data_IF_800139331947
#
_entry.id   IF_800139331947
#
_cell.length_a   1.000
_cell.length_b   1.000
_cell.length_c   1.000
_cell.angle_alpha   90.00
_cell.angle_beta   90.00
_cell.angle_gamma   90.00
#
_symmetry.space_group_name_H-M   'P 1'
#
loop_
_entity.id
_entity.type
_entity.pdbx_description
1 polymer ?
#
# COMPACT_ATOMS: atom_id res chain seq x y z
N UNK A 1 26.01 -28.98 -49.96
CA UNK A 1 25.40 -27.45 -50.00
C UNK A 1 24.97 -27.39 -48.90
N UNK A 2 25.28 -27.19 -47.90
CA UNK A 2 25.03 -27.15 -46.67
C UNK A 2 24.05 -25.26 -46.47
N UNK A 3 23.22 -25.47 -45.42
CA UNK A 3 22.78 -23.86 -45.41
C UNK A 3 23.17 -22.91 -44.77
N UNK A 4 23.57 -21.66 -45.67
CA UNK A 4 24.46 -20.31 -44.65
C UNK A 4 22.88 -19.47 -44.23
N UNK A 5 23.14 -18.82 -42.98
CA UNK A 5 23.05 -17.64 -42.38
C UNK A 5 22.89 -16.61 -43.40
N UNK A 6 21.83 -16.09 -42.66
CA UNK A 6 22.28 -14.34 -43.93
C UNK A 6 23.02 -13.35 -43.16
N UNK A 7 23.56 -14.14 -41.74
CA UNK A 7 24.76 -13.23 -40.85
C UNK A 7 25.71 -14.10 -41.30
N UNK A 8 26.13 -14.74 -41.83
CA UNK A 8 27.49 -15.66 -41.84
C UNK A 8 27.76 -15.00 -43.92
N UNK A 9 26.71 -15.29 -44.46
CA UNK A 9 26.76 -14.73 -46.31
C UNK A 9 27.72 -13.24 -46.34
N UNK A 10 26.83 -12.14 -45.18
CA UNK A 10 27.08 -10.88 -45.23
C UNK A 10 28.36 -10.70 -44.92
N UNK A 11 28.88 -11.62 -43.83
CA UNK A 11 30.18 -11.30 -43.35
C UNK A 11 31.70 -11.70 -43.86
N UNK A 12 31.22 -13.13 -44.57
CA UNK A 12 31.89 -13.60 -45.43
C UNK A 12 32.37 -12.50 -47.29
N UNK A 13 31.36 -11.35 -47.16
CA UNK A 13 31.40 -10.33 -48.19
C UNK A 13 32.36 -9.69 -47.75
N UNK A 14 32.09 -9.46 -46.17
CA UNK A 14 33.05 -8.32 -46.14
C UNK A 14 34.23 -8.87 -46.16
N UNK A 15 34.82 -10.15 -45.10
CA UNK A 15 35.81 -10.79 -45.12
C UNK A 15 36.76 -10.75 -46.56
N UNK A 16 35.70 -11.15 -47.75
CA UNK A 16 36.66 -10.94 -49.20
C UNK A 16 37.17 -9.61 -49.92
N UNK A 17 35.62 -8.75 -49.43
CA UNK A 17 36.14 -7.03 -49.32
C UNK A 17 37.47 -6.71 -48.89
N UNK A 18 38.00 -7.11 -47.88
CA UNK A 18 38.79 -6.72 -47.04
C UNK A 18 39.89 -7.05 -47.87
N UNK A 19 40.18 -8.41 -47.61
CA UNK A 19 41.08 -9.31 -48.41
C UNK A 19 41.95 -8.65 -49.44
N UNK A 20 40.73 -8.26 -50.20
CA UNK A 20 41.09 -7.80 -51.91
C UNK A 20 41.85 -6.34 -51.55
N UNK A 21 41.16 -6.17 -50.52
CA UNK A 21 42.40 -4.37 -50.49
C UNK A 21 43.30 -4.43 -49.69
N UNK A 22 43.59 -5.56 -48.95
CA UNK A 22 44.73 -5.95 -47.96
C UNK A 22 45.99 -6.42 -49.19
N UNK A 23 45.80 -7.28 -49.95
CA UNK A 23 46.12 -7.79 -50.99
C UNK A 23 46.48 -6.45 -52.44
N UNK A 24 45.66 -5.08 -52.34
CA UNK A 24 45.95 -4.61 -53.60
C UNK A 24 45.54 -4.58 -54.91
N UNK A 25 44.65 -5.49 -54.55
CA UNK A 25 43.87 -6.29 -56.33
C UNK A 25 42.70 -5.30 -56.46
N UNK A 26 42.78 -4.71 -57.68
CA UNK A 26 41.37 -3.81 -57.92
C UNK A 26 40.90 -4.66 -59.48
N UNK A 27 39.66 -4.21 -59.59
CA UNK A 27 38.62 -4.70 -61.27
C UNK A 27 38.60 -5.60 -61.01
N UNK A 28 39.15 -6.57 -62.13
CA UNK A 28 39.10 -8.12 -62.56
C UNK A 28 39.76 -9.09 -61.80
N UNK A 29 41.30 -8.92 -61.45
CA UNK A 29 41.99 -9.21 -60.70
C UNK A 29 41.34 -9.90 -59.51
N UNK A 30 40.56 -8.37 -58.67
CA UNK A 30 39.99 -8.44 -57.66
C UNK A 30 38.65 -9.69 -57.75
N UNK A 31 38.21 -9.57 -58.99
CA UNK A 31 36.62 -10.39 -58.81
C UNK A 31 37.04 -11.85 -58.96
N UNK A 32 38.21 -12.25 -58.99
CA UNK A 32 38.96 -13.95 -59.37
C UNK A 32 39.28 -14.41 -58.36
N UNK A 33 40.15 -13.08 -57.93
CA UNK A 33 40.51 -14.00 -56.37
C UNK A 33 39.43 -14.02 -55.02
N UNK A 34 38.35 -13.11 -55.33
CA UNK A 34 36.97 -13.33 -54.69
C UNK A 34 35.96 -14.42 -55.15
N UNK A 35 36.68 -14.54 -56.59
CA UNK A 35 35.41 -16.33 -56.55
C UNK A 35 36.60 -17.72 -56.22
N UNK A 36 37.62 -17.19 -56.41
CA UNK A 36 38.37 -18.56 -56.27
C UNK A 36 38.29 -18.60 -54.29
N UNK A 37 38.48 -17.68 -53.64
CA UNK A 37 38.43 -18.01 -52.22
C UNK A 37 37.33 -18.02 -51.73
N UNK A 38 35.89 -17.85 -52.27
CA UNK A 38 34.63 -18.14 -52.17
C UNK A 38 34.35 -19.34 -52.22
N UNK A 39 35.09 -20.05 -53.29
CA UNK A 39 34.66 -21.75 -53.61
C UNK A 39 35.27 -21.91 -52.99
N UNK A 40 36.75 -21.74 -52.18
CA UNK A 40 37.51 -22.46 -51.23
C UNK A 40 36.98 -22.83 -49.61
N UNK A 41 36.32 -21.18 -49.77
CA UNK A 41 35.18 -21.50 -48.05
C UNK A 41 34.35 -22.39 -48.39
N UNK A 42 33.61 -22.13 -49.23
CA UNK A 42 33.10 -22.85 -49.24
C UNK A 42 33.13 -24.28 -49.17
N UNK A 43 34.24 -25.36 -49.86
CA UNK A 43 34.64 -26.43 -49.84
C UNK A 43 34.85 -26.83 -48.07
N UNK A 44 35.89 -25.76 -47.75
CA UNK A 44 36.21 -26.15 -46.40
C UNK A 44 34.99 -25.90 -45.06
N UNK A 45 34.22 -25.27 -45.41
CA UNK A 45 32.60 -24.96 -45.10
C UNK A 45 31.97 -26.71 -44.84
N UNK A 46 32.10 -27.10 -46.11
CA UNK A 46 31.61 -28.47 -46.55
C UNK A 46 31.92 -29.45 -45.97
N UNK A 47 33.71 -29.46 -45.10
CA UNK A 47 34.13 -30.38 -44.34
C UNK A 47 33.81 -30.39 -42.69
N UNK A 48 32.77 -29.53 -42.09
CA UNK A 48 33.15 -28.89 -41.41
C UNK A 48 31.46 -29.46 -40.52
N UNK A 49 31.53 -30.37 -39.43
CA UNK A 49 30.22 -30.85 -38.81
C UNK A 49 29.48 -29.85 -38.78
N UNK A 50 27.96 -30.06 -39.40
CA UNK A 50 26.46 -29.66 -39.16
C UNK A 50 25.94 -29.39 -40.63
N UNK A 51 24.96 -29.35 -40.31
CA UNK A 51 23.80 -28.91 -42.02
C UNK A 51 23.69 -27.10 -42.29
N UNK A 52 24.28 -26.67 -41.10
CA UNK A 52 23.86 -25.05 -41.54
C UNK A 52 24.99 -24.19 -41.33
N UNK A 53 25.95 -23.38 -41.95
CA UNK A 53 27.03 -22.24 -41.73
C UNK A 53 26.49 -21.33 -40.74
N UNK A 54 26.94 -21.36 -39.50
CA UNK A 54 26.73 -20.12 -39.05
C UNK A 54 27.85 -19.24 -38.46
N UNK A 55 27.60 -18.00 -37.74
CA UNK A 55 28.88 -17.07 -37.86
C UNK A 55 29.93 -17.70 -37.26
N UNK A 56 29.64 -18.40 -36.23
CA UNK A 56 31.18 -19.08 -35.29
C UNK A 56 31.36 -20.01 -36.25
N UNK A 57 31.25 -20.29 -37.43
CA UNK A 57 31.93 -22.02 -38.24
C UNK A 57 32.39 -21.14 -38.89
N UNK A 58 31.98 -20.20 -39.46
CA UNK A 58 32.64 -19.26 -40.22
C UNK A 58 33.99 -18.66 -39.80
N UNK A 59 33.70 -18.05 -38.58
CA UNK A 59 34.89 -17.59 -38.54
C UNK A 59 36.07 -18.30 -38.21
N UNK A 60 36.07 -19.80 -37.65
CA UNK A 60 36.80 -21.01 -37.51
C UNK A 60 37.37 -21.05 -38.91
N UNK A 61 36.59 -21.21 -40.00
CA UNK A 61 36.86 -22.00 -41.18
C UNK A 61 38.05 -20.68 -41.78
N UNK A 62 37.82 -19.04 -41.80
CA UNK A 62 38.33 -18.12 -42.03
C UNK A 62 40.02 -18.11 -41.07
N UNK A 63 39.55 -18.43 -39.60
CA UNK A 63 40.84 -18.33 -39.41
C UNK A 63 41.92 -19.79 -39.19
N UNK A 64 41.33 -20.14 -40.09
CA UNK A 64 42.94 -21.68 -40.08
C UNK A 64 43.12 -22.01 -41.43
N UNK A 65 41.91 -20.80 -42.16
CA UNK A 65 43.13 -20.43 -44.03
C UNK A 65 43.50 -19.40 -44.26
N UNK A 66 43.36 -18.41 -43.36
CA UNK A 66 44.11 -17.27 -43.40
C UNK A 66 44.90 -17.22 -42.01
N UNK A 67 46.39 -17.17 -42.24
CA UNK A 67 46.57 -16.94 -40.93
C UNK A 67 47.18 -15.04 -40.19
N UNK A 68 46.68 -14.59 -41.08
CA UNK A 68 46.43 -12.86 -41.22
C UNK A 68 45.16 -12.20 -40.63
N UNK A 69 44.65 -13.53 -40.52
CA UNK A 69 42.64 -13.12 -39.98
C UNK A 69 43.03 -12.89 -38.53
N UNK A 70 42.29 -11.48 -38.36
CA UNK A 70 42.22 -11.43 -36.93
C UNK A 70 40.88 -11.42 -36.99
N UNK A 71 40.08 -12.38 -35.94
CA UNK A 71 38.82 -12.57 -36.08
C UNK A 71 38.25 -11.06 -35.34
N UNK A 72 36.92 -10.59 -35.76
CA UNK A 72 36.62 -8.83 -34.85
C UNK A 72 36.17 -9.32 -33.54
N UNK A 73 37.22 -8.85 -32.71
CA UNK A 73 36.74 -9.12 -31.44
C UNK A 73 34.84 -9.15 -31.16
N UNK A 74 34.18 -10.04 -30.69
CA UNK A 74 33.27 -10.33 -30.56
C UNK A 74 32.92 -8.84 -29.61
N UNK A 75 32.46 -8.20 -29.97
CA UNK A 75 32.19 -7.22 -28.62
C UNK A 75 31.55 -7.57 -27.87
N UNK A 76 32.13 -8.48 -26.48
CA UNK A 76 31.13 -8.80 -25.39
C UNK A 76 30.05 -7.80 -25.42
N UNK A 77 28.84 -8.23 -25.26
CA UNK A 77 27.49 -7.31 -25.03
C UNK A 77 28.37 -6.94 -23.45
N UNK A 78 29.50 -5.55 -23.62
CA UNK A 78 29.37 -4.40 -22.51
C UNK A 78 27.85 -4.04 -22.14
N UNK A 79 27.15 -4.88 -21.63
CA UNK A 79 26.09 -4.19 -20.70
C UNK A 79 27.14 -3.51 -19.54
N UNK A 80 27.19 -2.39 -19.46
CA UNK A 80 27.43 -1.40 -18.45
C UNK A 80 26.72 -2.01 -17.37
N UNK A 81 27.00 -3.03 -16.69
CA UNK A 81 26.78 -3.86 -15.28
C UNK A 81 27.12 -2.66 -14.69
N UNK A 82 27.04 -1.48 -14.34
CA UNK A 82 27.41 -0.64 -13.12
C UNK A 82 27.07 -1.69 -11.89
N UNK A 83 28.43 -2.25 -11.35
CA UNK A 83 28.50 -2.54 -9.91
C UNK A 83 27.75 -1.74 -9.27
N UNK A 84 25.98 -1.68 -9.28
CA UNK A 84 25.74 -1.11 -7.80
C UNK A 84 25.84 -2.32 -6.95
N UNK A 85 26.66 -1.99 -5.79
CA UNK A 85 27.57 -2.68 -4.67
C UNK A 85 26.33 -3.62 -4.15
N UNK A 86 26.39 -4.66 -4.22
CA UNK A 86 25.50 -6.04 -3.10
C UNK A 86 25.07 -4.56 -1.65
N UNK A 87 25.99 -3.76 -1.08
CA UNK A 87 25.34 -3.04 -0.29
C UNK A 87 24.12 -2.12 -0.29
N UNK A 88 23.76 -1.60 -1.31
CA UNK A 88 22.44 -0.86 -2.16
C UNK A 88 21.60 -1.84 -1.99
N UNK A 89 21.70 -2.11 -2.46
CA UNK A 89 20.28 -3.48 -2.54
C UNK A 89 20.30 -4.19 -1.35
N UNK A 90 21.29 -4.69 -0.57
CA UNK A 90 20.92 -4.87 0.97
C UNK A 90 20.20 -4.22 1.76
N UNK A 91 20.29 -2.97 1.67
CA UNK A 91 20.14 -1.64 2.24
C UNK A 91 18.61 -1.11 1.98
N UNK A 92 18.65 -0.82 0.63
CA UNK A 92 17.11 -0.45 0.67
C UNK A 92 15.84 -2.08 0.03
N UNK A 93 16.69 -2.85 -0.38
CA UNK A 93 15.66 -4.20 -0.56
C UNK A 93 15.22 -4.72 0.62
N UNK A 94 16.22 -5.02 1.69
CA UNK A 94 16.12 -5.53 3.14
C UNK A 94 16.19 -4.79 4.13
N UNK A 95 17.06 -4.13 4.73
CA UNK A 95 17.20 -3.27 6.27
C UNK A 95 16.12 -2.85 6.45
N UNK A 96 16.10 -1.77 5.52
CA UNK A 96 15.21 -0.10 5.38
C UNK A 96 13.96 -0.74 5.37
N UNK A 97 13.52 -1.18 4.72
CA UNK A 97 11.93 -1.84 4.51
C UNK A 97 11.52 -3.03 6.33
N UNK A 98 12.74 -3.86 6.45
CA UNK A 98 12.49 -4.35 7.81
C UNK A 98 12.71 -3.07 9.16
N UNK A 99 13.55 -1.67 9.48
CA UNK A 99 13.05 -0.86 10.14
C UNK A 99 11.87 -0.13 9.74
N UNK A 100 11.55 0.29 8.70
CA UNK A 100 10.12 0.74 8.18
C UNK A 100 8.97 -0.01 9.16
N UNK A 101 8.85 -1.25 8.62
CA UNK A 101 7.72 -1.82 9.07
C UNK A 101 7.56 -2.46 10.82
N UNK A 102 9.31 -2.64 11.17
CA UNK A 102 9.22 -2.36 13.00
C UNK A 102 8.63 -0.85 13.25
N UNK A 103 9.48 -0.12 12.90
CA UNK A 103 8.53 1.17 13.55
C UNK A 103 7.03 1.27 13.20
N UNK A 104 6.11 1.19 12.18
CA UNK A 104 5.20 0.88 11.87
C UNK A 104 3.92 0.16 13.06
N UNK A 105 4.69 -0.96 12.84
CA UNK A 105 3.78 -1.83 13.93
C UNK A 105 4.31 -1.71 15.24
N UNK A 106 5.22 -0.91 15.75
CA UNK A 106 5.32 -0.53 16.86
C UNK A 106 4.51 0.86 17.47
N UNK A 107 5.22 1.91 16.32
CA UNK A 107 4.52 3.03 16.73
C UNK A 107 2.98 3.18 16.20
N UNK A 108 2.60 2.74 14.97
CA UNK A 108 1.53 3.28 14.22
C UNK A 108 1.84 4.52 13.19
N UNK A 109 2.62 5.08 13.36
CA UNK A 109 3.29 6.60 12.64
C UNK A 109 2.25 6.94 11.71
N UNK A 110 2.31 6.21 10.51
CA UNK A 110 1.48 6.64 9.36
C UNK A 110 0.17 6.41 9.11
N UNK A 111 -0.19 5.63 10.31
CA UNK A 111 -1.87 5.33 10.24
C UNK A 111 -2.19 6.38 11.20
N UNK A 112 -1.53 7.03 11.79
CA UNK A 112 -1.83 8.22 13.09
C UNK A 112 -1.82 9.60 11.86
N UNK A 113 -0.93 9.97 10.73
CA UNK A 113 -0.76 10.71 10.29
C UNK A 113 -1.00 11.23 8.92
N UNK A 114 -1.20 10.01 8.03
CA UNK A 114 -1.90 10.24 6.48
C UNK A 114 -2.64 8.69 6.43
N UNK A 115 -2.40 7.32 6.41
CA UNK A 115 -3.31 6.33 6.43
C UNK A 115 -2.64 5.16 7.06
N UNK A 116 -2.93 4.25 7.63
CA UNK A 116 -1.80 2.68 8.26
C UNK A 116 -1.88 2.23 6.59
N UNK A 117 -0.68 1.56 6.67
CA UNK A 117 -0.23 0.81 5.75
C UNK A 117 -0.33 -0.72 5.75
N UNK A 118 -0.30 -0.85 7.07
CA UNK A 118 -0.36 -2.58 7.51
C UNK A 118 -1.76 -2.44 8.56
N UNK A 119 -2.38 -2.35 7.94
CA UNK A 119 -4.22 -2.19 9.19
C UNK A 119 -4.79 -3.65 9.13
N UNK A 120 -4.00 -4.84 8.76
CA UNK A 120 -4.04 -6.26 9.65
C UNK A 120 -2.67 -6.50 9.45
N UNK A 121 -3.13 -7.71 10.22
CA UNK A 121 -1.72 -9.16 10.05
C UNK A 121 -1.18 -9.70 9.09
N UNK A 122 -2.70 -9.84 8.05
CA UNK A 122 -2.49 -9.79 6.89
C UNK A 122 -1.30 -8.78 5.80
N UNK A 123 -1.18 -7.87 5.85
CA UNK A 123 -0.54 -6.37 5.45
C UNK A 123 0.55 -6.42 6.36
N UNK A 124 0.49 -6.65 7.65
CA UNK A 124 2.08 -7.17 8.09
C UNK A 124 2.66 -8.13 7.28
N UNK A 125 2.22 -9.29 7.21
CA UNK A 125 3.20 -10.54 6.29
C UNK A 125 3.35 -10.01 4.90
N UNK A 126 2.23 -9.49 3.87
CA UNK A 126 2.37 -8.86 2.97
C UNK A 126 3.60 -8.11 2.37
N UNK A 127 3.64 -6.69 3.34
CA UNK A 127 5.19 -6.47 2.98
C UNK A 127 6.15 -6.55 3.98
N UNK A 128 5.86 -7.81 4.88
CA UNK A 128 7.32 -8.28 5.39
C UNK A 128 7.71 -9.53 4.40
N UNK A 129 7.13 -9.82 3.34
CA UNK A 129 7.66 -10.09 1.82
C UNK A 129 8.45 -10.41 1.56
N UNK A 130 8.47 -8.52 1.37
CA UNK A 130 9.21 -7.93 0.56
C UNK A 130 10.93 -8.47 0.72
N UNK A 131 11.42 -7.49 1.97
CA UNK A 131 12.72 -7.61 2.67
C UNK A 131 12.97 -9.24 2.34
N UNK A 132 12.31 -10.41 2.94
CA UNK A 132 11.97 -12.15 3.13
C UNK A 132 12.96 -12.28 1.27
N UNK A 133 11.57 -11.91 0.69
CA UNK A 133 11.99 -12.41 -0.93
C UNK A 133 13.30 -12.06 -1.45
N UNK A 134 13.24 -10.10 -0.99
CA UNK A 134 14.40 -9.88 -1.39
C UNK A 134 15.83 -10.43 -0.95
N UNK A 135 16.04 -10.27 0.27
CA UNK A 135 17.52 -11.53 1.16
C UNK A 135 17.48 -12.99 0.28
N UNK A 136 16.28 -13.31 0.46
CA UNK A 136 17.05 -15.04 -0.24
C UNK A 136 17.26 -14.48 -1.57
N UNK A 137 16.68 -13.35 -2.54
CA UNK A 137 17.73 -13.56 -4.19
C UNK A 137 18.80 -13.04 -4.22
N UNK A 138 18.94 -12.25 -3.14
CA UNK A 138 20.70 -11.85 -3.10
C UNK A 138 21.53 -12.48 -2.66
N UNK A 139 20.85 -13.68 -1.78
CA UNK A 139 21.70 -14.89 -1.67
C UNK A 139 21.72 -16.11 -2.59
N UNK A 140 21.40 -15.90 -3.40
CA UNK A 140 21.20 -16.61 -4.57
C UNK A 140 20.39 -17.17 -5.28
N UNK A 141 18.85 -17.08 -4.35
CA UNK A 141 17.82 -17.96 -4.29
C UNK A 141 18.11 -19.57 -4.77
N UNK A 142 19.14 -20.28 -3.88
CA UNK A 142 19.35 -21.25 -4.12
C UNK A 142 18.05 -22.48 -3.21
N UNK A 143 18.12 -23.71 -4.70
CA UNK A 143 17.69 -24.67 -4.54
C UNK A 143 16.27 -24.20 -4.95
N UNK A 144 16.05 -23.37 -5.86
CA UNK A 144 14.61 -22.89 -6.68
C UNK A 144 15.05 -22.73 -7.90
N UNK A 145 13.93 -23.27 -8.77
CA UNK A 145 14.15 -23.17 -10.59
C UNK A 145 13.90 -22.05 -10.82
N UNK A 146 13.97 -21.62 -11.71
CA UNK A 146 14.30 -20.44 -12.68
C UNK A 146 12.68 -20.06 -12.58
N UNK A 147 11.90 -20.61 -12.47
CA UNK A 147 10.65 -20.51 -12.52
C UNK A 147 9.79 -19.87 -11.37
N UNK A 148 10.19 -20.62 -10.29
CA UNK A 148 9.78 -19.97 -8.78
C UNK A 148 10.59 -18.65 -8.40
N UNK A 149 12.04 -18.46 -8.63
CA UNK A 149 12.59 -17.36 -8.66
C UNK A 149 11.60 -16.13 -9.46
N UNK A 150 11.29 -16.41 -10.69
CA UNK A 150 10.42 -15.23 -11.34
C UNK A 150 9.56 -15.40 -10.81
N UNK A 151 8.43 -16.23 -10.27
CA UNK A 151 7.28 -15.68 -9.22
C UNK A 151 7.74 -15.28 -8.37
N UNK A 152 8.52 -15.28 -7.15
CA UNK A 152 9.18 -14.66 -6.11
C UNK A 152 9.02 -13.18 -6.66
N UNK A 153 10.33 -13.15 -7.84
CA UNK A 153 10.72 -11.81 -8.16
C UNK A 153 9.27 -10.89 -8.45
N UNK A 154 8.04 -11.57 -9.11
CA UNK A 154 7.18 -10.85 -10.02
C UNK A 154 6.05 -10.48 -8.95
N UNK A 155 5.74 -11.77 -7.64
CA UNK A 155 5.05 -10.81 -6.05
C UNK A 155 5.89 -9.68 -5.61
N UNK A 156 6.97 -9.89 -5.37
CA UNK A 156 7.93 -9.10 -4.34
C UNK A 156 7.61 -7.59 -5.41
N UNK A 157 8.14 -7.57 -6.23
CA UNK A 157 8.04 -5.84 -7.17
C UNK A 157 6.49 -5.58 -7.13
N UNK A 158 5.57 -6.40 -7.42
CA UNK A 158 4.27 -5.78 -7.25
C UNK A 158 3.44 -5.13 -6.50
N UNK A 159 4.18 -6.39 -5.12
CA UNK A 159 3.33 -5.49 -3.58
C UNK A 159 4.30 -4.66 -3.34
N UNK A 160 5.76 -3.96 -3.49
CA UNK A 160 6.38 -2.84 -3.36
C UNK A 160 6.14 -1.86 -4.16
N UNK A 161 5.56 -2.44 -5.30
CA UNK A 161 5.53 -0.84 -6.44
C UNK A 161 3.62 -0.75 -5.76
N UNK A 162 3.06 -1.61 -5.08
CA UNK A 162 1.77 -1.15 -5.25
C UNK A 162 1.61 0.25 -3.66
N UNK A 163 2.44 -0.30 -2.61
CA UNK A 163 2.81 0.19 -1.91
C UNK A 163 3.75 1.73 -1.86
N UNK A 164 4.78 1.28 -2.56
CA UNK A 164 5.85 2.63 -3.35
C UNK A 164 5.01 3.56 -3.54
N UNK A 165 3.43 3.07 -4.38
CA UNK A 165 2.86 4.09 -5.42
C UNK A 165 1.77 4.71 -3.91
N UNK A 166 1.02 3.98 -3.33
CA UNK A 166 0.63 4.92 -1.97
C UNK A 166 1.42 5.88 -1.43
N UNK A 167 2.82 5.71 -0.93
CA UNK A 167 3.73 6.94 -0.98
C UNK A 167 4.10 8.07 -1.70
N UNK A 168 3.84 7.60 -3.04
CA UNK A 168 4.11 8.54 -3.85
C UNK A 168 4.24 10.15 -3.68
N UNK A 169 2.80 10.80 -3.39
CA UNK A 169 2.53 11.32 -3.19
C UNK A 169 2.71 12.46 -2.13
N UNK A 170 3.35 11.47 -1.19
CA UNK A 170 3.96 11.65 0.26
C UNK A 170 5.38 12.34 0.14
N UNK A 171 5.78 12.09 -1.38
CA UNK A 171 7.46 12.48 -1.63
C UNK A 171 7.77 13.29 -1.48
N UNK A 172 7.17 14.73 -1.49
CA UNK A 172 7.47 16.29 -1.29
C UNK A 172 7.64 15.89 0.39
N UNK A 173 6.63 16.28 1.10
CA UNK A 173 6.82 16.50 2.50
C UNK A 173 7.83 15.36 3.00
N UNK A 174 8.19 13.95 2.15
CA UNK A 174 9.41 12.95 2.79
C UNK A 174 10.52 14.12 2.62
N UNK A 175 10.61 14.51 1.90
CA UNK A 175 12.10 15.07 1.36
C UNK A 175 12.47 16.02 2.32
N UNK A 176 11.03 17.15 2.77
CA UNK A 176 11.06 17.66 3.62
C UNK A 176 11.55 17.69 5.27
N UNK A 177 10.82 16.79 5.23
CA UNK A 177 10.68 15.59 6.17
C UNK A 177 12.21 15.57 6.80
N UNK A 178 12.68 14.68 5.48
CA UNK A 178 14.35 13.89 5.12
C UNK A 178 15.32 14.74 5.83
N UNK A 179 15.11 16.13 5.50
CA UNK A 179 16.54 17.45 5.46
C UNK A 179 16.45 17.58 6.90
N UNK A 180 15.21 18.18 7.32
CA UNK A 180 14.92 18.84 8.62
C UNK A 180 14.66 18.11 9.99
N UNK A 181 14.44 16.79 10.04
CA UNK A 181 13.95 15.80 11.00
C UNK A 181 14.59 14.06 11.00
N UNK A 182 15.58 13.53 9.41
CA UNK A 182 15.65 12.60 9.10
C UNK A 182 14.46 11.39 9.32
N UNK A 183 12.70 12.01 9.53
CA UNK A 183 11.87 11.28 9.69
C UNK A 183 11.12 10.70 8.14
N UNK A 184 11.39 11.71 7.06
CA UNK A 184 11.06 11.60 6.07
C UNK A 184 11.46 9.76 5.27
N UNK A 185 12.46 9.43 5.93
CA UNK A 185 13.00 7.83 5.44
C UNK A 185 12.29 7.15 5.55
N UNK A 186 10.87 6.97 6.27
CA UNK A 186 9.92 6.04 6.67
C UNK A 186 8.97 6.07 5.60
N UNK A 187 8.54 7.02 5.00
CA UNK A 187 7.62 7.37 3.68
C UNK A 187 8.64 7.27 2.78
N UNK A 188 9.73 7.21 2.48
CA UNK A 188 10.74 7.16 1.30
C UNK A 188 11.32 5.11 1.19
N UNK A 189 10.73 4.66 2.15
CA UNK A 189 11.41 3.88 2.05
C UNK A 189 10.63 2.56 1.13
N UNK A 190 9.38 2.79 1.35
CA UNK A 190 8.72 1.75 0.12
C UNK A 190 8.59 1.62 -1.48
N UNK A 191 8.93 3.18 -1.64
CA UNK A 191 9.64 3.70 -3.09
C UNK A 191 11.28 3.00 -3.62
N UNK A 192 11.84 3.34 -2.17
CA UNK A 192 13.36 2.96 -2.55
C UNK A 192 12.85 1.30 -2.67
N UNK A 193 12.35 0.63 -1.30
CA UNK A 193 12.09 -1.13 -1.93
C UNK A 193 11.74 -1.64 -3.25
N UNK A 194 10.58 -1.18 -3.19
CA UNK A 194 9.95 -0.69 -5.17
C UNK A 194 11.00 -0.74 -6.11
N UNK A 195 12.38 0.26 -6.27
CA UNK A 195 13.43 0.03 -6.99
C UNK A 195 14.52 -0.72 -6.53
N UNK A 196 14.58 -0.96 -5.26
CA UNK A 196 15.75 -2.23 -4.73
C UNK A 196 15.02 -3.23 -5.63
N UNK A 197 13.90 -3.78 -5.38
CA UNK A 197 13.34 -5.27 -5.75
C UNK A 197 13.12 -5.32 -7.58
N UNK A 198 12.83 -4.04 -7.62
CA UNK A 198 13.10 -4.14 -9.40
C UNK A 198 14.76 -4.40 -9.90
N UNK A 199 15.64 -3.96 -9.48
CA UNK A 199 17.11 -4.03 -9.72
C UNK A 199 17.06 -5.66 -9.23
N UNK A 200 17.13 -5.99 -8.09
CA UNK A 200 16.83 -7.52 -7.33
C UNK A 200 16.37 -8.30 -8.89
N UNK A 201 14.90 -8.65 -8.90
CA UNK A 201 14.79 -9.40 -9.64
C UNK A 201 15.63 -9.40 -11.16
N UNK A 202 16.03 -8.22 -11.84
CA UNK A 202 16.63 -7.86 -13.01
C UNK A 202 17.92 -8.43 -13.07
N UNK A 203 18.32 -8.79 -12.05
CA UNK A 203 19.65 -9.27 -12.20
C UNK A 203 19.31 -10.65 -11.76
N UNK A 204 18.62 -11.08 -10.95
CA UNK A 204 17.87 -12.63 -11.57
C UNK A 204 17.92 -13.48 -12.14
N UNK A 205 17.17 -12.67 -13.37
CA UNK A 205 16.42 -12.52 -15.17
C UNK A 205 17.99 -12.89 -15.62
N UNK A 206 18.47 -12.26 -15.70
CA UNK A 206 20.03 -12.11 -16.22
C UNK A 206 21.11 -13.28 -15.83
N UNK A 207 21.15 -13.55 -14.70
CA UNK A 207 21.83 -14.58 -13.99
C UNK A 207 21.21 -16.11 -14.79
N UNK A 208 20.24 -15.76 -14.87
CA UNK A 208 19.07 -17.12 -14.90
C UNK A 208 19.66 -18.01 -16.81
N UNK A 209 19.68 -19.03 -16.60
CA UNK A 209 20.49 -19.83 -18.16
C UNK A 209 18.79 -20.07 -18.82
N UNK A 210 17.70 -19.92 -18.01
CA UNK A 210 16.22 -20.44 -18.52
C UNK A 210 15.12 -18.64 -18.36
N UNK A 211 15.50 -17.98 -19.42
CA UNK A 211 15.14 -16.40 -19.43
C UNK A 211 13.05 -16.68 -19.97
N UNK A 212 13.26 -17.91 -19.90
CA UNK A 212 11.36 -18.23 -20.46
C UNK A 212 10.99 -18.65 -19.32
N UNK A 213 10.85 -19.95 -18.38
CA UNK A 213 10.66 -20.00 -17.38
C UNK A 213 10.72 -18.49 -16.35
N UNK A 214 11.61 -18.41 -15.99
CA UNK A 214 11.79 -17.07 -15.33
C UNK A 214 10.75 -16.24 -15.72
N UNK A 215 10.50 -15.56 -16.89
CA UNK A 215 9.48 -14.45 -17.52
C UNK A 215 7.63 -15.55 -16.82
N UNK A 216 7.50 -16.64 -17.13
CA UNK A 216 6.15 -17.16 -17.04
C UNK A 216 6.01 -16.82 -15.66
N UNK A 217 6.84 -17.78 -14.68
CA UNK A 217 7.36 -17.69 -13.46
C UNK A 217 6.86 -16.06 -12.84
N UNK A 218 7.36 -15.08 -13.18
CA UNK A 218 7.60 -13.66 -12.90
C UNK A 218 5.50 -12.79 -13.43
N UNK A 219 5.28 -13.63 -14.30
CA UNK A 219 3.37 -13.37 -15.02
C UNK A 219 3.06 -13.82 -13.89
N UNK A 220 2.94 -15.43 -13.27
CA UNK A 220 2.36 -16.07 -12.44
C UNK A 220 2.49 -15.39 -10.81
N UNK A 221 3.79 -14.97 -10.61
CA UNK A 221 3.47 -14.74 -9.37
C UNK A 221 3.52 -12.91 -8.95
N UNK A 222 3.57 -12.55 -10.22
CA UNK A 222 2.71 -10.89 -10.30
C UNK A 222 0.73 -11.08 -9.87
N UNK A 223 0.61 -12.27 -10.83
CA UNK A 223 -1.04 -12.19 -10.82
C UNK A 223 -1.45 -12.60 -9.59
N UNK A 224 -0.44 -13.43 -8.91
CA UNK A 224 -0.95 -13.48 -7.43
C UNK A 224 -0.60 -12.83 -6.28
N UNK A 225 0.08 -11.64 -6.52
CA UNK A 225 0.29 -10.40 -5.63
C UNK A 225 -1.03 -9.53 -5.99
N UNK A 226 -1.32 -9.90 -7.03
CA UNK A 226 -2.63 -8.60 -7.59
C UNK A 226 -3.98 -9.47 -7.08
N UNK A 227 -4.05 -10.77 -7.40
CA UNK A 227 -4.90 -11.17 -6.52
C UNK A 227 -5.41 -10.96 -4.48
N UNK A 228 -4.13 -11.07 -4.31
CA UNK A 228 -3.83 -11.15 -3.09
C UNK A 228 -4.10 -9.52 -1.97
N UNK A 229 -3.74 -8.87 -2.95
CA UNK A 229 -4.12 -7.43 -3.17
C UNK A 229 -5.89 -6.93 -3.20
N UNK A 230 -6.39 -7.60 -4.31
CA UNK A 230 -7.55 -7.47 -4.50
C UNK A 230 -8.49 -8.37 -3.33
N UNK A 231 -7.96 -9.11 -2.90
CA UNK A 231 -8.66 -9.89 -1.71
C UNK A 231 -8.41 -8.88 -0.36
N UNK A 232 -7.37 -8.45 0.30
CA UNK A 232 -7.18 -7.97 0.83
C UNK A 232 -7.91 -6.44 0.78
N UNK A 233 -7.50 -5.60 -0.26
CA UNK A 233 -8.42 -4.08 -0.48
C UNK A 233 -9.87 -3.76 -1.15
N UNK A 234 -10.08 -5.08 -1.76
CA UNK A 234 -10.99 -4.41 -2.57
C UNK A 234 -12.37 -5.14 -1.84
N UNK A 235 -12.62 -5.42 -0.82
CA UNK A 235 -13.98 -5.00 0.01
C UNK A 235 -14.18 -3.89 0.77
N UNK A 236 -12.57 -3.18 1.25
CA UNK A 236 -12.45 -1.85 1.49
C UNK A 236 -13.04 -0.64 0.57
N UNK A 237 -12.55 -0.76 -0.82
CA UNK A 237 -12.67 -0.28 -1.59
C UNK A 237 -14.07 -0.38 -2.54
N UNK A 238 -14.78 -1.45 -2.47
CA UNK A 238 -16.13 -1.51 -2.82
C UNK A 238 -16.94 -0.88 -1.71
N UNK A 239 -16.59 -1.03 -0.36
CA UNK A 239 -17.81 -0.10 1.01
C UNK A 239 -17.35 1.16 0.72
N UNK A 240 -16.11 1.49 0.20
CA UNK A 240 -16.04 3.05 0.19
C UNK A 240 -16.50 3.67 -0.97
N UNK A 241 -16.66 2.90 -2.20
CA UNK A 241 -17.06 3.60 -3.12
C UNK A 241 -18.79 3.77 -3.30
N UNK A 242 -18.97 2.28 -2.33
CA UNK A 242 -20.74 2.56 -2.26
C UNK A 242 -21.05 3.86 -1.06
N UNK A 243 -20.10 3.71 -0.24
CA UNK A 243 -20.32 5.37 0.87
C UNK A 243 -20.26 6.23 0.48
N UNK A 244 -19.35 6.77 -0.41
CA UNK A 244 -19.05 8.09 -1.38
C UNK A 244 -20.11 8.25 -1.86
N UNK A 245 -21.45 6.96 -2.91
CA UNK A 245 -22.44 7.48 -3.67
C UNK A 245 -23.81 7.66 -2.60
N UNK A 246 -23.80 7.56 -1.27
CA UNK A 246 -24.61 7.64 -0.55
C UNK A 246 -25.18 9.38 -0.46
N UNK A 247 -23.88 10.24 -0.75
CA UNK A 247 -23.99 11.40 -0.47
C UNK A 247 -25.07 12.22 -2.03
N UNK A 248 -25.11 11.23 -3.51
CA UNK A 248 -25.88 11.62 -4.22
C UNK A 248 -27.16 11.72 -4.29
N UNK A 249 -27.82 11.93 -5.39
CA UNK A 249 -29.78 11.78 -5.49
C UNK A 249 -30.05 10.42 -4.64
N UNK A 250 -31.43 10.86 -4.05
CA UNK A 250 -32.01 9.81 -2.92
C UNK A 250 -32.04 8.25 -3.68
N UNK A 251 -32.28 8.15 -5.19
CA UNK A 251 -32.42 7.23 -5.59
C UNK A 251 -31.19 5.88 -6.28
N UNK A 252 -30.33 7.13 -5.91
CA UNK A 252 -28.61 6.29 -5.91
C UNK A 252 -27.72 5.75 -4.52
N UNK A 253 -28.55 6.70 -3.54
CA UNK A 253 -28.21 6.45 -1.93
C UNK A 253 -28.95 5.10 -1.66
N UNK A 254 -30.50 5.12 -2.16
CA UNK A 254 -31.06 4.00 -1.43
C UNK A 254 -30.34 2.43 -2.52
N UNK A 255 -30.35 2.55 -3.72
CA UNK A 255 -29.32 1.72 -4.44
C UNK A 255 -27.90 1.23 -3.74
N UNK A 256 -26.92 2.48 -3.23
CA UNK A 256 -25.64 2.03 -3.06
C UNK A 256 -26.02 1.16 -1.24
N UNK A 257 -26.83 1.78 -0.51
CA UNK A 257 -27.43 1.15 0.89
C UNK A 257 -27.72 0.17 0.58
N UNK A 258 -28.76 -0.24 -0.18
CA UNK A 258 -28.96 -1.67 -0.51
C UNK A 258 -27.73 -2.98 -0.83
N UNK A 259 -26.77 -1.99 -1.50
CA UNK A 259 -25.54 -3.00 -1.76
C UNK A 259 -24.64 -3.33 -0.66
N UNK A 260 -24.60 -1.74 -0.23
CA UNK A 260 -23.97 -1.78 1.28
C UNK A 260 -23.93 -3.19 2.37
N UNK A 261 -25.35 -3.45 2.41
CA UNK A 261 -26.71 -4.45 3.19
C UNK A 261 -25.84 -6.06 2.20
N UNK A 262 -26.07 -6.18 1.08
CA UNK A 262 -25.55 -7.06 0.72
C UNK A 262 -24.24 -7.42 0.90
N UNK A 263 -22.86 -6.80 0.29
CA UNK A 263 -21.51 -6.78 1.23
C UNK A 263 -21.02 -5.32 1.97
N UNK A 264 -20.31 -5.51 2.10
CA UNK A 264 -19.54 -4.43 2.85
C UNK A 264 -18.20 -5.09 3.73
N UNK A 265 -17.23 -3.55 4.04
CA UNK A 265 -16.04 -3.81 5.12
C UNK A 265 -16.73 -3.62 6.24
N UNK A 266 -17.20 -4.30 7.46
CA UNK A 266 -17.85 -3.65 8.92
C UNK A 266 -16.61 -2.77 9.37
N UNK A 267 -15.50 -3.30 9.50
CA UNK A 267 -13.96 -2.02 9.63
C UNK A 267 -14.13 -0.79 8.83
N UNK A 268 -13.66 -1.00 7.56
CA UNK A 268 -13.87 0.20 7.25
C UNK A 268 -14.94 1.27 7.17
N UNK A 269 -16.41 0.60 7.33
CA UNK A 269 -17.50 1.61 7.47
C UNK A 269 -17.54 1.78 8.85
N UNK A 270 -17.32 1.27 9.81
CA UNK A 270 -17.22 1.66 11.28
C UNK A 270 -15.81 2.89 11.56
N UNK A 271 -14.40 2.66 10.41
CA UNK A 271 -13.75 3.58 10.30
C UNK A 271 -14.08 5.27 9.97
N UNK A 272 -15.41 4.89 8.86
CA UNK A 272 -15.69 6.48 8.04
C UNK A 272 -16.32 7.18 9.63
N UNK A 273 -17.44 6.07 10.48
CA UNK A 273 -17.77 6.92 11.13
C UNK A 273 -16.69 7.78 12.28
N UNK A 274 -15.79 7.28 12.22
CA UNK A 274 -15.24 7.92 13.54
C UNK A 274 -13.91 8.72 12.75
N UNK A 275 -13.67 9.01 11.50
CA UNK A 275 -13.23 9.74 10.61
C UNK A 275 -13.62 11.31 10.99
N UNK A 276 -12.78 11.94 11.30
CA UNK A 276 -12.83 13.32 11.37
C UNK A 276 -12.57 14.32 10.50
N UNK A 277 -13.36 15.24 10.09
CA UNK A 277 -12.72 16.34 8.81
C UNK A 277 -12.16 17.38 9.53
N UNK A 278 -10.89 17.29 9.75
CA UNK A 278 -10.54 18.30 10.77
C UNK A 278 -9.92 19.31 10.35
N UNK A 279 -9.18 19.41 9.14
CA UNK A 279 -8.53 20.41 7.87
C UNK A 279 -8.27 19.14 6.93
N UNK A 280 -8.06 19.58 5.34
CA UNK A 280 -8.01 19.05 4.11
C UNK A 280 -6.77 18.11 4.09
N UNK A 281 -5.58 18.64 4.74
CA UNK A 281 -4.56 18.00 4.72
C UNK A 281 -3.98 16.84 5.29
N UNK A 282 -4.61 16.29 6.15
CA UNK A 282 -3.81 15.38 7.87
C UNK A 282 -5.42 14.42 7.78
N UNK A 283 -6.05 13.85 7.20
CA UNK A 283 -6.82 12.91 7.19
C UNK A 283 -6.10 11.70 7.76
N UNK A 284 -6.24 11.48 8.61
CA UNK A 284 -6.19 9.57 9.34
C UNK A 284 -7.41 8.34 8.51
N UNK A 285 -6.89 8.25 7.15
CA UNK A 285 -7.71 7.16 6.72
C UNK A 285 -7.06 5.70 6.41
N UNK A 286 -8.38 4.68 6.00
CA UNK A 286 -7.72 3.75 5.17
C UNK A 286 -6.84 3.73 3.96
N UNK A 287 -6.04 2.91 3.61
CA UNK A 287 -5.49 2.32 2.29
C UNK A 287 -6.87 2.70 1.13
N UNK A 288 -7.67 2.26 1.40
CA UNK A 288 -9.44 2.55 0.01
C UNK A 288 -9.37 3.81 0.16
N UNK A 289 -9.43 4.71 1.63
CA UNK A 289 -10.14 5.65 1.58
C UNK A 289 -8.59 6.88 1.26
N UNK A 290 -7.55 5.99 1.36
CA UNK A 290 -6.29 7.30 0.66
C UNK A 290 -6.41 7.19 -0.96
N UNK A 291 -6.38 5.80 -1.45
CA UNK A 291 -6.91 5.30 -2.88
C UNK A 291 -7.91 7.10 -3.54
N UNK A 292 -9.11 6.53 -2.81
CA UNK A 292 -10.10 7.33 -3.81
C UNK A 292 -9.72 9.07 -3.46
N UNK A 293 -9.15 9.15 -2.55
CA UNK A 293 -8.50 10.32 -2.28
C UNK A 293 -7.90 10.78 -3.26
N UNK A 294 -6.60 10.08 -3.70
CA UNK A 294 -6.10 10.27 -4.58
C UNK A 294 -6.43 10.31 -6.12
N UNK A 295 -7.03 9.50 -6.21
CA UNK A 295 -8.06 9.40 -7.59
C UNK A 295 -8.88 10.73 -7.90
N UNK A 296 -9.27 11.15 -6.63
CA UNK A 296 -10.35 12.39 -6.96
C UNK A 296 -9.62 13.22 -7.26
N UNK A 297 -8.16 13.69 -6.43
CA UNK A 297 -7.35 14.62 -6.53
C UNK A 297 -6.24 14.68 -7.09
N UNK A 298 -6.08 13.73 -8.53
CA UNK A 298 -4.77 13.71 -9.61
C UNK A 298 -4.76 15.40 -9.98
N UNK A 299 -5.22 16.40 -9.56
CA UNK A 299 -5.04 17.33 -10.33
C UNK A 299 -4.82 18.49 -9.41
N UNK A 300 -5.07 18.29 -8.10
CA UNK A 300 -5.45 18.93 -6.80
C UNK A 300 -4.21 19.41 -5.89
N UNK A 301 -2.70 19.19 -6.44
CA UNK A 301 -1.59 20.00 -5.81
C UNK A 301 -1.85 20.95 -5.19
N UNK A 302 -2.80 22.47 -5.81
CA UNK A 302 -3.13 23.45 -5.98
C UNK A 302 -4.32 23.69 -5.94
N UNK A 303 -5.38 22.93 -4.32
CA UNK A 303 -6.27 23.55 -3.89
C UNK A 303 -8.03 22.81 -4.23
N UNK A 304 -8.14 21.41 -4.68
CA UNK A 304 -9.05 20.93 -4.74
C UNK A 304 -9.38 19.94 -3.59
N UNK A 305 -10.54 20.85 -2.68
CA UNK A 305 -11.48 20.42 -1.28
C UNK A 305 -11.59 19.46 -1.48
N UNK A 306 -11.46 17.90 -1.03
CA UNK A 306 -11.85 17.24 -1.11
C UNK A 306 -13.13 17.01 -0.11
N UNK A 307 -14.27 17.26 -0.42
CA UNK A 307 -15.64 16.72 0.37
C UNK A 307 -15.92 15.11 1.00
N UNK A 308 -15.03 14.44 1.64
CA UNK A 308 -15.27 13.01 1.62
C UNK A 308 -16.47 13.18 2.74
N UNK A 309 -17.39 11.43 2.55
CA UNK A 309 -18.39 11.38 3.04
C UNK A 309 -18.32 12.06 4.87
N UNK A 310 -19.89 12.79 4.63
CA UNK A 310 -19.87 13.70 6.11
C UNK A 310 -20.33 12.26 7.25
N UNK A 311 -19.37 12.50 8.35
CA UNK A 311 -19.04 11.52 9.19
C UNK A 311 -20.28 11.48 10.21
N UNK A 312 -21.30 12.30 9.72
CA UNK A 312 -22.47 12.10 10.24
C UNK A 312 -23.34 11.06 9.23
N UNK A 313 -23.52 11.18 8.01
CA UNK A 313 -24.21 10.72 7.13
C UNK A 313 -23.46 9.28 7.17
N UNK A 314 -22.08 8.95 7.41
CA UNK A 314 -21.50 7.59 7.71
C UNK A 314 -21.75 6.83 8.62
N UNK A 315 -22.45 7.24 9.59
CA UNK A 315 -23.08 7.21 11.27
C UNK A 315 -24.42 6.59 10.74
N UNK A 316 -25.43 7.54 9.86
CA UNK A 316 -26.63 6.88 9.47
C UNK A 316 -26.72 5.76 8.47
N UNK A 317 -25.78 5.71 7.71
CA UNK A 317 -25.47 4.59 6.99
C UNK A 317 -24.92 3.37 7.29
N UNK A 318 -24.34 3.70 8.49
CA UNK A 318 -23.54 2.39 9.63
C UNK A 318 -24.99 1.99 10.18
N UNK A 319 -25.89 2.59 10.74
CA UNK A 319 -26.79 2.36 11.58
C UNK A 319 -27.95 1.47 10.86
N UNK A 320 -28.11 1.66 9.26
CA UNK A 320 -29.10 1.60 7.96
C UNK A 320 -28.58 0.45 7.65
N UNK A 321 -27.22 0.05 7.76
CA UNK A 321 -26.58 -1.45 6.96
C UNK A 321 -26.66 -2.23 7.90
N UNK A 322 -26.29 -2.17 9.41
CA UNK A 322 -25.51 -2.86 10.59
C UNK A 322 -26.93 -3.07 11.68
N UNK A 323 -27.76 -2.03 11.35
CA UNK A 323 -28.57 -1.95 12.46
C UNK A 323 -27.76 -1.88 13.85
N UNK A 324 -26.69 -1.73 14.04
CA UNK A 324 -26.51 -1.24 15.55
C UNK A 324 -26.00 0.39 15.43
N UNK A 325 -25.64 1.07 16.50
CA UNK A 325 -25.31 2.36 16.55
C UNK A 325 -23.70 2.04 16.67
N UNK A 326 -22.93 2.88 16.14
CA UNK A 326 -21.26 2.62 15.39
C UNK A 326 -20.72 2.71 16.75
N UNK A 327 -21.31 3.58 18.66
CA UNK A 327 -20.51 3.79 19.55
C UNK A 327 -20.99 2.46 20.67
N UNK A 328 -21.78 1.27 19.93
CA UNK A 328 -21.73 -0.01 20.33
C UNK A 328 -21.07 -0.84 20.39
N UNK A 329 -20.03 -0.57 19.10
CA UNK A 329 -18.67 -0.77 18.81
C UNK A 329 -17.12 -0.37 19.13
N UNK A 330 -15.92 -1.01 19.34
CA UNK A 330 -14.92 -0.45 19.79
C UNK A 330 -14.49 0.09 18.49
N UNK A 331 -13.95 1.34 18.53
CA UNK A 331 -13.45 2.08 17.85
C UNK A 331 -12.15 0.99 17.37
N UNK A 332 -12.30 1.41 16.20
CA UNK A 332 -10.83 0.82 14.76
C UNK A 332 -9.53 0.62 15.86
N UNK A 333 -8.25 0.26 15.73
CA UNK A 333 -6.93 0.29 15.95
C UNK A 333 -6.34 1.53 15.75
N UNK A 334 -6.70 2.24 14.80
CA UNK A 334 -5.69 3.67 14.41
C UNK A 334 -6.14 4.75 14.85
N UNK A 335 -7.56 4.65 16.00
CA UNK A 335 -7.75 5.74 16.35
C UNK A 335 -7.26 5.85 17.77
N UNK A 336 -6.36 4.60 18.30
CA UNK A 336 -5.69 5.07 19.69
C UNK A 336 -4.05 5.36 19.15
N UNK A 337 -3.29 6.17 19.46
CA UNK A 337 -2.14 6.67 19.23
C UNK A 337 -0.67 5.53 19.90
N UNK A 338 0.31 5.57 19.26
CA UNK A 338 1.69 5.41 19.83
C UNK A 338 1.52 4.41 20.69
N UNK A 339 1.48 2.77 20.76
CA UNK A 339 1.57 1.99 21.79
C UNK A 339 3.19 1.84 22.12
N UNK A 340 4.23 2.24 21.63
CA UNK A 340 5.39 1.97 22.05
C UNK A 340 6.13 3.08 23.02
N UNK A 341 6.17 4.61 23.45
CA UNK A 341 6.63 5.28 23.28
C UNK A 341 6.60 5.46 25.19
N UNK A 342 5.16 4.93 25.71
CA UNK A 342 4.54 5.42 27.02
C UNK A 342 4.40 6.68 26.90
N UNK A 343 4.96 7.92 26.09
CA UNK A 343 4.67 8.70 26.69
C UNK A 343 3.32 9.49 25.18
N UNK A 344 2.66 8.98 25.93
CA UNK A 344 1.50 9.75 25.84
C UNK A 344 1.77 11.04 24.50
N UNK A 345 1.12 10.61 23.59
CA UNK A 345 1.45 11.56 22.10
C UNK A 345 0.85 13.02 22.09
N UNK A 346 1.96 14.03 22.26
CA UNK A 346 2.29 15.18 23.33
C UNK A 346 0.66 16.33 21.27
N UNK A 347 0.93 15.83 20.87
CA UNK A 347 -0.30 15.74 20.22
C UNK A 347 -1.35 15.20 20.28
N UNK A 348 -1.94 14.24 20.88
CA UNK A 348 -3.08 13.35 20.98
C UNK A 348 -3.76 13.88 22.36
N UNK A 349 -3.01 15.10 23.42
CA UNK A 349 -3.69 15.89 24.25
C UNK A 349 -4.92 16.71 23.18
N UNK A 350 -5.18 16.49 22.07
CA UNK A 350 -5.76 17.65 20.69
C UNK A 350 -6.81 16.69 20.26
N UNK A 351 -7.43 15.62 20.96
CA UNK A 351 -8.81 14.65 20.66
C UNK A 351 -9.74 16.36 21.23
N UNK A 352 -9.82 16.90 20.33
CA UNK A 352 -11.32 17.76 20.84
C UNK A 352 -12.14 16.53 20.05
N UNK A 353 -13.36 16.65 21.16
CA UNK A 353 -14.65 16.11 20.95
C UNK A 353 -15.59 17.27 20.21
N UNK A 354 -15.71 17.04 18.55
CA UNK A 354 -16.81 17.84 17.77
C UNK A 354 -17.56 17.92 18.40
N UNK A 355 -18.31 17.47 19.40
CA UNK A 355 -19.66 17.18 19.81
C UNK A 355 -19.80 17.57 21.53
N UNK A 356 -18.70 17.98 21.38
CA UNK A 356 -18.83 18.85 22.79
C UNK A 356 -19.95 20.13 22.93
N UNK A 357 -20.90 19.31 23.85
CA UNK A 357 -21.96 20.62 24.20
C UNK A 357 -23.09 20.29 23.13
N UNK A 358 -22.88 19.05 22.47
CA UNK A 358 -23.79 18.54 21.63
C UNK A 358 -25.05 17.65 21.93
N UNK A 359 -26.45 17.57 21.45
CA UNK A 359 -27.48 17.18 21.71
C UNK A 359 -27.52 15.29 21.62
N UNK A 360 -26.68 14.82 21.10
CA UNK A 360 -26.18 13.48 20.80
C UNK A 360 -25.35 12.65 21.36
N UNK A 361 -25.21 11.49 21.83
CA UNK A 361 -24.36 10.56 22.67
C UNK A 361 -23.61 10.46 21.55
N UNK A 362 -22.68 10.38 21.07
CA UNK A 362 -21.65 10.72 19.77
C UNK A 362 -20.70 9.40 20.36
N UNK A 363 -19.85 9.89 20.15
CA UNK A 363 -18.33 9.42 19.98
C UNK A 363 -17.66 8.34 21.31
N UNK A 364 -17.26 7.79 21.68
CA UNK A 364 -16.45 6.77 22.99
C UNK A 364 -15.35 7.84 23.08
N UNK A 365 -15.38 8.46 24.12
CA UNK A 365 -14.29 9.65 24.47
C UNK A 365 -13.52 8.18 25.26
N UNK A 366 -11.47 8.80 24.56
CA UNK A 366 -10.23 8.53 25.80
C UNK A 366 -10.62 8.79 26.82
N UNK A 367 -10.20 7.71 27.87
CA UNK A 367 -9.57 7.77 29.35
C UNK A 367 -11.39 8.22 29.91
N UNK A 368 -12.20 7.92 29.69
CA UNK A 368 -13.53 8.66 30.22
C UNK A 368 -14.65 7.16 30.48
N UNK A 369 -14.78 6.61 31.78
CA UNK A 369 -15.35 5.44 32.17
C UNK A 369 -16.67 5.75 32.86
N UNK A 370 -17.90 4.82 32.68
CA UNK A 370 -18.50 4.99 33.74
C UNK A 370 -18.14 3.42 34.91
N UNK A 371 -17.37 4.19 35.95
CA UNK A 371 -17.01 3.80 36.46
C UNK A 371 -17.73 2.67 37.71
N UNK A 372 -18.81 3.52 37.53
CA UNK A 372 -20.24 2.39 38.51
C UNK A 372 -21.27 2.96 38.26
N UNK A 373 -22.89 2.38 38.51
CA UNK A 373 -23.72 2.53 38.49
C UNK A 373 -24.46 0.99 38.51
N UNK A 374 -25.22 2.19 39.38
CA UNK A 374 -26.38 1.44 40.46
C UNK A 374 -27.89 1.97 40.09
N UNK A 375 -29.06 0.92 40.10
CA UNK A 375 -30.13 1.57 40.02
C UNK A 375 -31.18 0.62 41.23
N UNK A 376 -31.47 1.21 42.19
CA UNK A 376 -32.80 1.06 43.09
C UNK A 376 -33.69 1.47 42.88
N UNK A 377 -34.43 0.51 42.74
CA UNK A 377 -36.28 0.54 42.57
C UNK A 377 -36.80 0.15 43.48
N UNK A 378 -38.22 0.89 44.15
CA UNK A 378 -39.29 0.36 44.36
C UNK A 378 -40.92 0.22 43.80
N UNK A 379 -41.66 -0.99 43.95
CA UNK A 379 -42.80 -0.85 43.27
C UNK A 379 -43.60 -0.37 44.53
N UNK A 380 -45.05 -0.43 44.74
CA UNK A 380 -45.63 -0.10 45.52
C UNK A 380 -47.09 -0.53 44.84
N UNK A 381 -47.86 -1.87 45.11
CA UNK A 381 -48.70 -2.56 44.73
C UNK A 381 -49.62 -1.67 44.81
N UNK A 382 -50.41 -1.00 45.91
CA UNK A 382 -51.63 -0.10 46.34
C UNK A 382 -51.35 0.95 45.49
N UNK A 383 -50.66 1.68 45.51
CA UNK A 383 -50.33 2.99 44.81
C UNK A 383 -50.71 2.31 43.04
N UNK A 384 -49.55 1.64 42.99
CA UNK A 384 -49.37 1.23 41.35
C UNK A 384 -48.25 2.33 40.91
N UNK A 385 -47.48 2.78 41.65
CA UNK A 385 -46.70 3.46 41.39
C UNK A 385 -44.93 2.55 41.62
N UNK A 386 -44.44 3.17 40.59
CA UNK A 386 -43.21 2.18 40.54
C UNK A 386 -42.39 3.12 40.84
N UNK A 387 -40.95 3.40 41.64
CA UNK A 387 -40.33 4.33 41.84
C UNK A 387 -38.75 3.87 41.51
N UNK A 388 -37.53 4.48 41.05
CA UNK A 388 -36.49 4.23 40.50
C UNK A 388 -35.35 5.49 40.06
N UNK A 389 -34.51 5.01 41.16
CA UNK A 389 -33.38 5.91 41.60
C UNK A 389 -31.76 5.46 40.97
N UNK A 390 -31.22 6.18 39.58
CA UNK A 390 -30.02 5.15 39.05
C UNK A 390 -29.10 6.37 39.20
N UNK A 391 -28.00 5.40 40.25
CA UNK A 391 -27.08 6.59 39.91
C UNK A 391 -25.52 5.97 39.21
N UNK A 392 -25.05 7.02 38.55
CA UNK A 392 -24.10 6.69 37.05
C UNK A 392 -22.87 7.73 38.21
N UNK A 393 -21.99 6.74 38.15
CA UNK A 393 -20.50 7.55 38.23
C UNK A 393 -19.36 7.84 37.26
N UNK A 394 -19.12 8.70 36.80
CA UNK A 394 -18.07 8.68 35.04
C UNK A 394 -16.47 9.17 36.32
N UNK A 395 -15.77 8.48 35.55
CA UNK A 395 -14.35 8.61 36.20
C UNK A 395 -13.90 8.96 34.60
N UNK A 396 -12.79 10.29 35.01
CA UNK A 396 -12.02 10.99 33.86
C UNK A 396 -10.60 10.94 34.53
N UNK A 397 -9.94 9.95 33.62
CA UNK A 397 -8.34 9.60 34.06
C UNK A 397 -7.66 10.33 33.02
N UNK A 398 -8.32 11.08 32.12
CA UNK A 398 -7.03 12.52 31.19
C UNK A 398 -6.61 13.21 31.78
N UNK A 399 -5.28 14.23 31.20
CA UNK A 399 -5.63 15.33 31.82
C UNK A 399 -6.19 16.67 31.16
N UNK A 400 -6.99 16.28 30.88
CA UNK A 400 -7.72 17.65 30.39
C UNK A 400 -9.83 17.21 30.75
N UNK A 401 -10.34 18.11 30.53
CA UNK A 401 -11.99 18.31 31.02
C UNK A 401 -12.19 17.42 29.56
N UNK A 402 -13.68 16.10 30.11
CA UNK A 402 -13.97 15.67 29.39
C UNK A 402 -15.28 15.55 29.28
N UNK A 403 -16.34 15.55 28.79
CA UNK A 403 -17.92 15.77 28.90
C UNK A 403 -18.35 14.18 28.92
N UNK A 404 -19.26 14.20 29.81
CA UNK A 404 -19.88 12.67 30.30
C UNK A 404 -20.70 13.39 29.49
N UNK A 405 -21.35 11.99 28.50
CA UNK A 405 -23.10 11.98 27.89
C UNK A 405 -23.49 10.62 28.12
N UNK A 406 -24.77 11.23 28.10
CA UNK A 406 -25.66 9.57 28.72
C UNK A 406 -27.09 10.05 27.92
N UNK A 407 -27.69 8.58 27.39
CA UNK A 407 -28.83 8.86 27.24
C UNK A 407 -29.62 7.62 27.65
N UNK A 408 -30.77 7.78 27.71
CA UNK A 408 -31.33 7.20 29.32
C UNK A 408 -32.55 6.87 28.64
N UNK A 409 -33.15 5.43 28.22
CA UNK A 409 -34.64 5.07 27.88
C UNK A 409 -35.52 4.76 28.76
N UNK A 410 -36.40 5.27 29.09
CA UNK A 410 -37.48 5.91 29.85
C UNK A 410 -38.28 4.56 29.89
N UNK A 411 -38.89 3.51 30.73
CA UNK A 411 -39.97 2.97 30.42
C UNK A 411 -41.51 3.72 30.00
N UNK A 412 -42.46 2.98 29.60
CA UNK A 412 -43.83 3.76 28.96
C UNK A 412 -44.33 4.43 30.29
N UNK A 413 -44.27 5.69 30.21
CA UNK A 413 -45.01 6.84 30.44
C UNK A 413 -44.24 6.82 31.88
N UNK A 414 -42.88 6.33 31.74
CA UNK A 414 -42.13 7.07 33.18
C UNK A 414 -41.65 8.37 32.93
N UNK A 415 -41.19 9.19 33.92
CA UNK A 415 -41.35 10.63 34.09
C UNK A 415 -39.85 10.46 34.64
N UNK A 416 -39.21 11.55 35.12
CA UNK A 416 -38.23 12.28 35.53
C UNK A 416 -38.09 13.07 36.34
N UNK A 417 -38.40 12.66 37.45
CA UNK A 417 -38.73 13.71 38.89
C UNK A 417 -37.64 14.53 39.10
N UNK A 418 -36.33 13.98 39.25
CA UNK A 418 -35.39 14.23 39.80
C UNK A 418 -33.94 14.34 39.18
N UNK A 419 -32.99 15.42 38.88
CA UNK A 419 -31.56 14.98 38.74
C UNK A 419 -30.91 15.68 39.34
N UNK A 420 -29.63 15.31 39.69
CA UNK A 420 -28.53 15.77 40.55
C UNK A 420 -27.50 15.17 39.63
N UNK A 421 -26.39 16.74 39.54
CA UNK A 421 -25.32 16.03 38.77
C UNK A 421 -23.96 16.77 40.63
N UNK A 422 -23.05 15.43 40.47
CA UNK A 422 -22.28 15.48 41.39
C UNK A 422 -20.50 15.97 41.29
N UNK A 423 -20.65 16.91 41.42
CA UNK A 423 -19.22 17.79 40.96
C UNK A 423 -17.91 17.61 42.00
N UNK A 424 -16.69 16.81 42.48
CA UNK A 424 -16.17 16.99 42.98
C UNK A 424 -16.90 16.45 44.71
N UNK A 425 -17.38 15.74 44.63
CA UNK A 425 -18.37 15.52 45.96
C UNK A 425 -19.72 16.64 46.30
N UNK A 426 -19.72 17.77 45.82
CA UNK A 426 -21.13 18.57 45.71
C UNK A 426 -22.21 18.48 44.75
N UNK A 427 -23.20 18.50 45.65
CA UNK A 427 -24.45 18.16 44.87
C UNK A 427 -25.26 19.58 43.91
N UNK A 428 -25.18 19.17 42.76
CA UNK A 428 -26.00 20.44 42.08
C UNK A 428 -27.24 19.60 41.79
N UNK A 429 -28.48 19.88 42.32
CA UNK A 429 -29.58 19.72 41.69
C UNK A 429 -30.07 20.64 40.22
N UNK A 430 -30.44 19.74 39.21
CA UNK A 430 -30.78 20.02 38.07
C UNK A 430 -32.04 20.85 38.11
N UNK A 431 -32.04 21.90 37.09
CA UNK A 431 -33.44 22.93 36.88
C UNK A 431 -33.80 22.52 35.81
N UNK A 432 -35.56 22.38 36.04
CA UNK A 432 -36.12 21.66 34.49
C UNK A 432 -36.92 22.58 34.45
N UNK A 433 -36.83 23.10 33.12
CA UNK A 433 -37.76 23.73 32.02
C UNK A 433 -37.91 22.80 30.82
N UNK A 434 -38.96 23.92 30.05
CA UNK A 434 -38.67 23.51 29.03
C UNK A 434 -37.28 23.59 27.83
N UNK A 435 -36.74 22.33 26.56
CA UNK A 435 -35.70 22.08 26.15
C UNK A 435 -35.32 23.87 25.24
N UNK A 436 -36.26 24.52 24.75
CA UNK A 436 -36.12 25.79 24.70
C UNK A 436 -35.22 26.87 25.44
N UNK A 437 -35.82 26.51 26.58
CA UNK A 437 -35.53 27.84 27.78
C UNK A 437 -33.80 27.11 28.29
N UNK A 438 -33.70 25.77 28.37
CA UNK A 438 -32.94 25.08 28.84
C UNK A 438 -31.25 25.43 27.96
N UNK A 439 -31.86 25.38 26.37
CA UNK A 439 -30.87 25.32 25.59
C UNK A 439 -30.07 26.86 25.60
N UNK A 440 -31.20 27.27 25.04
CA UNK A 440 -30.82 29.15 25.43
C UNK A 440 -30.20 29.67 26.26
N UNK A 441 -29.54 28.86 27.74
CA UNK A 441 -28.64 29.02 28.60
C UNK A 441 -27.04 28.43 28.28
N UNK A 442 -26.82 27.71 26.93
CA UNK A 442 -25.85 27.54 26.78
C UNK A 442 -25.38 27.54 25.58
N UNK A 443 -26.15 28.12 24.67
CA UNK A 443 -25.73 29.39 23.58
C UNK A 443 -25.41 30.63 23.78
#
# INVERSE_FOLDING_TARGET
MKHWTTQAEQRLGEYLKDRTAREGFEGEDAAELKEDLTRHIHEEAELTEGDTVGLMQLENVLGRLDAGYQPIPVKPRRGWVRKSGPFLSWTFGVVLPVIVLLVEALTSFCGSVFFSPVPTAWHVALVAAVPVVNAWMLRGGRGAGAGIQGAAAGFTLVTAVFYGLLFLPLIHVSVIALILLGMGLLSLGPILAAVASWRIGRKARLATSEPGHFRTGWRYGALAAVAVLVALEGPALWTRGNLSATSGDEKMAEAAISRLRWMHSERTLLKACYEITRNDFLRTTDISGWILYQTENTLGIFGARWNGPDSEAAREVFFRVTGKPFNSIKPPEGARGNRMTGRRDVLEGVEFDDHLGGDDVAMRVKDLDLADSRFDGHVDAVSRIGYGEWTMVFKNSSRQEREARCQVKLPRDGRVSRLTLWVNGEPREAAFSTVSKVKAAYK
#
